data_IF_683051477136
#
_entry.id   IF_683051477136
#
_cell.length_a   1.000
_cell.length_b   1.000
_cell.length_c   1.000
_cell.angle_alpha   90.00
_cell.angle_beta   90.00
_cell.angle_gamma   90.00
#
_symmetry.space_group_name_H-M   'P 1'
#
loop_
_entity.id
_entity.type
_entity.pdbx_description
1 polymer ?
#
# COMPACT_ATOMS: atom_id res chain seq x y z
N UNK A 1 42.68 39.18 -16.62
CA UNK A 1 43.24 37.65 -16.22
C UNK A 1 42.44 36.87 -15.20
N UNK A 2 41.34 36.24 -15.37
CA UNK A 2 40.37 35.56 -15.19
C UNK A 2 39.61 35.13 -13.30
N UNK A 3 39.00 35.40 -13.07
CA UNK A 3 38.58 35.12 -11.55
C UNK A 3 37.77 33.86 -11.58
N UNK A 4 38.09 33.17 -10.53
CA UNK A 4 37.73 31.73 -10.12
C UNK A 4 38.05 31.84 -8.81
N UNK A 5 37.33 31.16 -8.11
CA UNK A 5 35.76 30.81 -7.95
C UNK A 5 35.27 31.38 -6.37
N UNK A 6 33.91 31.88 -6.07
CA UNK A 6 33.52 32.48 -5.25
C UNK A 6 33.49 31.36 -3.89
N UNK A 7 34.12 31.89 -2.59
CA UNK A 7 33.51 30.80 -1.72
C UNK A 7 31.85 30.51 -1.59
N UNK A 8 31.63 29.67 -1.43
CA UNK A 8 30.19 29.16 -1.33
C UNK A 8 29.73 29.16 0.21
N UNK A 9 29.33 30.61 0.18
CA UNK A 9 28.40 30.94 1.35
C UNK A 9 27.69 29.38 1.26
N UNK A 10 26.98 28.48 2.51
CA UNK A 10 26.18 27.76 2.59
C UNK A 10 24.98 28.44 2.69
N UNK A 11 24.22 27.69 1.59
CA UNK A 11 22.88 28.09 0.93
C UNK A 11 21.86 26.96 1.38
N UNK A 12 20.72 27.50 1.90
CA UNK A 12 19.68 26.75 1.65
C UNK A 12 18.82 26.14 0.30
N UNK A 13 18.85 24.72 0.48
CA UNK A 13 18.76 24.24 -0.72
C UNK A 13 18.79 22.75 -0.43
N UNK A 14 18.78 22.16 -1.85
CA UNK A 14 18.56 20.74 -2.36
C UNK A 14 20.15 20.06 -1.49
N UNK A 15 20.71 19.44 -0.86
CA UNK A 15 21.85 19.22 0.08
C UNK A 15 22.18 17.35 -0.39
N UNK A 16 22.86 17.12 1.04
CA UNK A 16 22.95 15.67 0.94
C UNK A 16 21.59 14.60 0.50
N UNK A 17 22.20 13.73 -0.42
CA UNK A 17 20.93 12.63 -0.60
C UNK A 17 19.31 13.48 -1.42
N UNK A 18 19.49 14.88 -1.55
CA UNK A 18 18.24 15.24 -1.89
C UNK A 18 17.65 16.01 -0.89
N UNK A 19 17.80 15.94 0.17
CA UNK A 19 17.34 16.51 1.51
C UNK A 19 17.60 17.81 1.59
N UNK A 20 16.78 18.66 2.55
CA UNK A 20 17.32 20.37 2.16
C UNK A 20 18.15 20.55 3.13
N UNK A 21 19.43 21.29 3.07
CA UNK A 21 19.99 21.70 3.85
C UNK A 21 19.97 22.67 3.84
N UNK A 22 20.28 23.33 5.47
CA UNK A 22 19.91 24.15 6.28
C UNK A 22 21.22 25.30 6.11
N UNK A 23 21.84 25.83 5.48
CA UNK A 23 22.70 26.97 6.01
C UNK A 23 22.70 27.57 7.08
N UNK A 24 21.50 28.04 7.49
CA UNK A 24 21.76 28.74 9.15
C UNK A 24 22.86 28.04 10.03
N UNK A 25 22.01 26.52 10.31
CA UNK A 25 22.62 25.50 11.04
C UNK A 25 24.07 24.62 10.51
N UNK A 26 23.77 24.42 9.12
CA UNK A 26 25.19 23.28 8.74
C UNK A 26 24.07 22.33 9.18
N UNK A 27 22.93 21.90 8.79
CA UNK A 27 22.53 20.43 9.01
C UNK A 27 21.85 20.13 7.59
N UNK A 28 21.48 18.78 7.83
CA UNK A 28 20.79 18.33 6.67
C UNK A 28 19.12 18.12 7.13
N UNK A 29 18.37 19.15 6.61
CA UNK A 29 16.41 18.32 7.39
C UNK A 29 16.14 17.58 6.10
N UNK A 30 16.42 16.02 7.19
CA UNK A 30 16.10 14.99 6.66
C UNK A 30 14.39 14.73 6.60
N UNK A 31 13.15 16.14 6.92
CA UNK A 31 11.94 15.78 7.15
C UNK A 31 11.78 15.43 8.52
N UNK A 32 11.93 14.44 9.07
CA UNK A 32 11.77 14.31 10.70
C UNK A 32 12.42 14.47 11.52
N UNK A 33 14.13 14.63 10.89
CA UNK A 33 15.29 14.96 11.89
C UNK A 33 16.16 15.26 10.98
N UNK A 34 16.96 16.12 11.62
CA UNK A 34 18.42 16.84 11.27
C UNK A 34 19.01 16.02 11.44
N UNK A 35 20.03 16.03 10.38
CA UNK A 35 20.99 14.59 10.05
C UNK A 35 22.29 15.84 10.08
N UNK A 36 23.23 15.03 10.93
CA UNK A 36 24.37 15.95 10.48
C UNK A 36 25.64 15.31 9.73
N UNK A 37 25.75 15.11 8.95
CA UNK A 37 27.14 14.70 8.19
C UNK A 37 28.54 14.97 8.30
N UNK A 38 29.06 15.63 8.68
CA UNK A 38 29.88 15.45 9.48
C UNK A 38 30.02 14.48 10.22
N UNK A 39 29.62 14.37 11.19
CA UNK A 39 29.37 13.41 12.35
C UNK A 39 28.50 11.70 11.43
N UNK A 40 28.19 11.94 10.15
CA UNK A 40 27.07 10.86 9.61
C UNK A 40 25.84 10.46 10.49
N UNK A 41 25.20 10.89 11.56
CA UNK A 41 24.17 10.78 12.00
C UNK A 41 22.83 11.61 12.19
N UNK A 42 21.95 11.28 13.05
CA UNK A 42 20.71 12.25 13.11
C UNK A 42 20.98 13.11 14.53
N UNK A 43 20.57 14.11 14.74
CA UNK A 43 20.93 14.65 16.17
C UNK A 43 19.93 14.28 17.35
N UNK A 44 18.60 13.91 16.65
CA UNK A 44 17.91 13.44 17.71
C UNK A 44 17.47 11.61 17.16
N UNK A 45 17.45 11.45 18.87
CA UNK A 45 16.88 9.78 18.34
C UNK A 45 15.45 9.78 17.60
N UNK A 46 15.66 8.58 16.33
CA UNK A 46 14.60 8.08 15.76
C UNK A 46 13.61 7.82 16.92
N UNK A 47 11.98 8.82 16.54
CA UNK A 47 10.89 8.70 17.15
C UNK A 47 10.27 7.29 17.05
N UNK A 48 11.00 6.12 16.56
CA UNK A 48 10.23 4.81 16.19
C UNK A 48 10.94 3.90 17.37
N UNK A 49 10.57 3.74 18.55
CA UNK A 49 11.00 2.18 19.84
C UNK A 49 11.52 0.73 18.92
N UNK A 50 12.72 1.26 19.52
CA UNK A 50 13.44 -0.20 19.28
C UNK A 50 13.25 -1.76 19.65
N UNK A 51 12.47 -2.28 18.74
CA UNK A 51 11.84 -3.79 19.36
C UNK A 51 13.46 -4.67 19.25
N UNK A 52 13.43 -5.63 20.23
CA UNK A 52 14.35 -6.70 20.68
C UNK A 52 15.19 -7.38 19.25
N UNK A 53 14.80 -7.18 17.99
CA UNK A 53 14.82 -8.25 16.96
C UNK A 53 14.70 -7.02 15.70
N UNK A 54 15.53 -6.94 14.84
CA UNK A 54 17.39 -6.92 14.85
C UNK A 54 17.76 -6.35 15.71
N UNK A 55 18.69 -6.48 16.66
CA UNK A 55 19.82 -5.53 17.41
C UNK A 55 19.82 -4.49 16.79
N UNK A 56 20.55 -4.61 15.66
CA UNK A 56 20.32 -3.31 14.90
C UNK A 56 19.68 -1.88 15.29
N UNK A 57 18.40 -2.47 15.56
CA UNK A 57 17.10 -1.06 15.97
C UNK A 57 17.81 -0.19 16.87
N UNK A 58 18.62 -0.81 17.63
CA UNK A 58 18.55 -0.23 19.01
C UNK A 58 19.27 1.40 18.83
N UNK A 59 20.12 1.24 17.80
CA UNK A 59 21.11 2.54 17.70
C UNK A 59 19.95 3.62 16.75
N UNK A 60 19.12 4.44 17.50
CA UNK A 60 18.26 4.92 17.13
C UNK A 60 18.71 6.38 16.46
N UNK A 61 19.93 6.91 16.32
CA UNK A 61 21.06 7.95 15.69
C UNK A 61 21.55 7.81 14.32
N UNK A 62 21.35 6.70 13.62
CA UNK A 62 21.86 5.91 12.56
C UNK A 62 21.28 6.20 11.44
N UNK A 63 21.80 6.84 10.14
CA UNK A 63 21.41 7.02 9.01
C UNK A 63 21.75 5.86 7.86
N UNK A 64 20.46 5.50 7.18
CA UNK A 64 20.69 4.52 6.37
C UNK A 64 21.66 3.15 6.71
N UNK A 65 21.01 2.63 7.90
CA UNK A 65 21.53 1.18 8.60
C UNK A 65 23.27 1.25 8.68
N UNK A 66 23.77 2.10 9.05
CA UNK A 66 25.28 3.13 8.99
C UNK A 66 26.05 2.54 7.36
N UNK A 67 25.48 2.16 6.01
CA UNK A 67 26.00 1.90 4.74
C UNK A 67 25.16 2.72 3.60
N UNK A 68 25.62 4.48 4.48
CA UNK A 68 25.19 5.14 3.05
C UNK A 68 25.56 5.14 1.85
N UNK A 69 26.51 4.37 1.13
CA UNK A 69 26.74 4.24 -0.37
C UNK A 69 25.90 2.99 -0.54
N UNK A 70 25.01 2.21 -0.15
CA UNK A 70 24.36 1.15 -0.25
C UNK A 70 23.13 1.53 -0.10
N UNK A 71 22.70 2.37 0.63
CA UNK A 71 20.94 2.91 1.36
C UNK A 71 21.01 3.94 1.49
N UNK A 72 19.66 4.76 0.69
CA UNK A 72 19.05 6.25 0.62
C UNK A 72 18.18 6.05 1.53
N UNK A 73 17.81 7.14 2.94
CA UNK A 73 16.67 6.80 3.36
C UNK A 73 15.94 8.50 3.11
N UNK A 74 15.15 8.32 2.16
CA UNK A 74 14.59 9.38 1.49
C UNK A 74 13.43 10.13 1.61
N UNK A 75 12.25 9.47 2.53
CA UNK A 75 10.89 9.71 3.03
C UNK A 75 10.47 8.92 4.22
N UNK A 76 11.11 7.80 4.51
CA UNK A 76 10.45 6.83 5.57
C UNK A 76 9.59 6.26 4.43
N UNK A 77 9.39 4.79 4.52
CA UNK A 77 8.80 4.20 3.80
C UNK A 77 7.29 2.98 4.21
N UNK A 78 6.24 2.57 4.11
CA UNK A 78 5.51 1.42 4.35
C UNK A 78 6.51 0.43 4.70
N UNK A 79 6.48 -0.80 5.48
CA UNK A 79 7.93 -1.59 5.94
C UNK A 79 6.71 -2.78 4.71
N UNK A 80 7.16 -2.65 3.53
CA UNK A 80 7.56 -3.85 2.29
C UNK A 80 8.31 -5.07 2.96
N UNK A 81 8.20 -6.15 3.54
CA UNK A 81 8.90 -7.37 4.01
C UNK A 81 9.07 -8.43 2.80
N UNK A 82 9.29 -7.59 1.41
CA UNK A 82 9.51 -8.51 0.28
C UNK A 82 10.73 -8.31 -0.32
N UNK A 83 10.64 -9.45 -1.09
CA UNK A 83 11.85 -8.85 -2.17
C UNK A 83 11.88 -7.72 -2.84
N UNK A 84 13.03 -7.21 -3.33
CA UNK A 84 12.73 -5.29 -4.00
C UNK A 84 11.90 -5.56 -5.64
N UNK A 85 11.74 -7.02 -5.98
CA UNK A 85 11.01 -7.59 -7.09
C UNK A 85 9.45 -7.08 -6.93
N UNK A 86 9.21 -7.58 -5.71
CA UNK A 86 7.67 -7.59 -5.36
C UNK A 86 7.01 -6.39 -4.26
N UNK A 87 8.22 -5.83 -3.63
CA UNK A 87 7.67 -4.58 -3.29
C UNK A 87 7.51 -3.23 -4.15
N UNK A 88 8.37 -3.08 -5.46
CA UNK A 88 8.65 -2.42 -6.78
C UNK A 88 7.12 -2.48 -7.25
N UNK A 89 6.72 -3.97 -7.46
CA UNK A 89 5.26 -4.06 -8.29
C UNK A 89 4.17 -3.72 -7.07
N UNK A 90 4.33 -4.23 -6.36
CA UNK A 90 2.83 -2.91 -5.21
C UNK A 90 3.64 -1.37 -4.77
N UNK A 91 4.79 -1.27 -5.18
CA UNK A 91 5.19 0.33 -5.34
C UNK A 91 3.60 0.80 -6.44
N UNK A 92 3.84 0.03 -7.71
CA UNK A 92 3.54 0.05 -8.68
C UNK A 92 1.89 0.43 -9.25
N UNK A 93 1.82 -0.70 -8.15
CA UNK A 93 0.21 -0.99 -7.71
C UNK A 93 -0.43 -0.36 -6.98
N UNK A 94 -0.34 0.47 -6.33
CA UNK A 94 -0.53 1.65 -5.36
C UNK A 94 -0.48 2.91 -6.31
N UNK A 95 0.57 3.33 -6.91
CA UNK A 95 0.20 4.33 -7.71
C UNK A 95 -0.76 4.51 -8.72
N UNK A 96 -0.71 3.01 -9.67
CA UNK A 96 -1.66 2.95 -10.13
C UNK A 96 -3.46 3.18 -9.75
N UNK A 97 -3.42 2.91 -8.68
CA UNK A 97 -4.66 2.78 -7.89
C UNK A 97 -5.10 4.54 -7.10
N UNK A 98 -3.92 5.20 -6.99
CA UNK A 98 -3.96 6.51 -6.89
C UNK A 98 -4.82 7.44 -8.32
N UNK A 99 -3.62 7.14 -9.07
CA UNK A 99 -4.28 7.69 -10.45
C UNK A 99 -5.38 7.54 -10.77
N UNK A 100 -6.05 6.19 -10.35
CA UNK A 100 -6.76 5.64 -10.80
C UNK A 100 -8.33 6.56 -9.90
N UNK A 101 -7.91 6.66 -8.74
CA UNK A 101 -8.88 7.28 -7.38
C UNK A 101 -9.15 9.13 -7.94
N UNK A 102 -8.17 9.37 -9.21
CA UNK A 102 -8.34 10.68 -9.41
C UNK A 102 -9.16 10.99 -11.33
N UNK A 103 -10.03 9.77 -11.49
CA UNK A 103 -10.57 9.14 -13.11
C UNK A 103 -11.51 10.17 -12.64
N UNK A 104 -11.88 10.98 -14.22
CA UNK A 104 -12.77 11.70 -14.59
C UNK A 104 -14.22 10.82 -14.79
N UNK A 105 -14.24 9.44 -14.80
CA UNK A 105 -14.87 8.47 -15.15
C UNK A 105 -15.90 7.45 -14.16
N UNK A 106 -15.12 8.13 -13.21
CA UNK A 106 -15.91 7.90 -11.69
C UNK A 106 -16.33 8.81 -11.32
N UNK A 107 -18.03 8.49 -10.58
CA UNK A 107 -18.67 9.71 -9.66
C UNK A 107 -17.72 10.46 -8.45
N UNK A 108 -17.61 11.03 -7.94
CA UNK A 108 -17.93 11.48 -6.30
C UNK A 108 -17.08 10.82 -5.32
N UNK A 109 -18.54 9.59 -5.58
CA UNK A 109 -18.86 8.69 -4.52
C UNK A 109 -17.52 7.45 -4.75
N UNK A 110 -17.71 7.36 -5.83
CA UNK A 110 -16.33 6.33 -6.18
C UNK A 110 -15.06 6.72 -6.17
N UNK A 111 -14.86 7.71 -6.24
CA UNK A 111 -13.15 8.54 -5.99
C UNK A 111 -12.86 8.45 -4.41
N UNK A 112 -14.09 9.09 -4.00
CA UNK A 112 -13.17 8.62 -2.31
C UNK A 112 -13.46 7.36 -2.04
N UNK A 113 -14.44 6.07 -2.37
CA UNK A 113 -14.14 4.63 -2.25
C UNK A 113 -12.69 4.22 -2.16
N UNK A 114 -12.21 4.73 -3.75
CA UNK A 114 -10.73 4.13 -4.03
C UNK A 114 -9.80 5.16 -3.11
N UNK A 115 -9.91 6.33 -2.73
CA UNK A 115 -9.21 7.40 -1.85
C UNK A 115 -8.82 6.83 -0.67
N UNK A 116 -10.32 6.58 -0.09
CA UNK A 116 -10.47 5.95 1.23
C UNK A 116 -9.16 4.49 1.30
N UNK A 117 -9.49 3.31 0.71
CA UNK A 117 -9.13 2.23 0.24
C UNK A 117 -7.06 2.30 0.04
N UNK A 118 -6.95 3.31 -0.81
CA UNK A 118 -5.22 3.79 -0.82
C UNK A 118 -4.60 4.39 0.56
N UNK A 119 -5.98 5.01 1.20
CA UNK A 119 -5.19 5.56 2.15
C UNK A 119 -4.84 4.26 3.27
N UNK A 120 -5.63 3.67 3.16
CA UNK A 120 -5.72 2.34 4.41
C UNK A 120 -4.29 2.08 4.79
N UNK A 121 -3.51 1.72 3.55
CA UNK A 121 -2.02 1.36 3.88
C UNK A 121 -1.05 2.22 4.25
N UNK A 122 -1.45 3.38 4.30
CA UNK A 122 -0.79 4.38 4.41
C UNK A 122 -0.37 5.42 3.49
N UNK A 123 0.77 6.40 4.23
CA UNK A 123 2.24 6.59 3.32
C UNK A 123 2.99 5.92 2.99
N UNK A 124 4.15 5.80 2.44
CA UNK A 124 5.41 5.52 2.22
C UNK A 124 5.63 6.00 3.42
N UNK A 125 5.73 5.06 4.20
CA UNK A 125 6.51 5.56 5.85
C UNK A 125 5.98 4.66 7.03
N UNK A 126 4.77 4.21 6.98
CA UNK A 126 4.01 4.42 7.72
C UNK A 126 4.16 2.16 8.44
N UNK A 127 4.55 2.23 9.39
CA UNK A 127 4.67 0.96 9.62
C UNK A 127 3.18 0.31 10.71
N UNK A 128 2.38 1.43 10.38
CA UNK A 128 1.10 0.85 10.88
C UNK A 128 0.19 -0.34 10.26
N UNK A 129 0.67 -0.21 8.64
CA UNK A 129 0.44 -1.20 7.85
C UNK A 129 1.43 -2.24 7.01
N UNK A 130 2.03 -3.47 7.46
CA UNK A 130 3.02 -4.01 6.90
C UNK A 130 1.93 -4.64 6.26
N UNK A 131 3.30 -4.70 4.73
CA UNK A 131 3.44 -5.31 3.33
C UNK A 131 4.19 -6.84 3.13
N UNK A 132 3.76 -7.99 3.04
CA UNK A 132 4.51 -9.17 2.40
C UNK A 132 3.96 -10.07 1.54
N UNK A 133 4.41 -10.53 1.66
CA UNK A 133 4.23 -11.61 -0.01
C UNK A 133 4.71 -13.01 0.16
N UNK A 134 3.47 -14.00 0.10
CA UNK A 134 3.97 -15.31 0.35
C UNK A 134 2.87 -16.15 -0.39
N UNK A 135 3.04 -17.57 -0.38
CA UNK A 135 1.94 -18.82 -0.86
C UNK A 135 0.68 -18.61 0.29
N UNK A 136 -0.30 -18.03 -0.25
CA UNK A 136 -1.64 -18.33 0.72
C UNK A 136 -2.74 -19.45 0.01
N UNK A 137 -2.33 -20.88 -0.45
CA UNK A 137 -3.07 -21.92 -0.19
C UNK A 137 -3.92 -21.31 -1.37
N UNK A 138 -3.54 -20.57 -2.69
CA UNK A 138 -4.95 -20.28 -3.05
C UNK A 138 -5.63 -19.13 -3.31
N UNK A 139 -5.34 -18.47 -2.05
CA UNK A 139 -5.99 -16.91 -1.92
C UNK A 139 -5.13 -15.70 -2.49
N UNK A 140 -5.81 -14.82 -2.78
CA UNK A 140 -4.95 -13.98 -3.51
C UNK A 140 -4.39 -12.70 -2.51
N UNK A 141 -4.68 -12.57 -1.86
CA UNK A 141 -4.29 -11.82 -0.56
C UNK A 141 -4.87 -11.76 0.91
N UNK A 142 -4.43 -11.64 1.98
CA UNK A 142 -5.05 -11.90 3.27
C UNK A 142 -4.89 -10.24 3.98
N UNK A 143 -5.59 -10.05 4.85
CA UNK A 143 -5.34 -8.93 5.70
C UNK A 143 -6.02 -9.77 6.95
N UNK A 144 -4.82 -8.90 7.57
CA UNK A 144 -5.03 -8.75 9.33
C UNK A 144 -5.00 -7.29 10.27
N UNK A 145 -6.30 -6.64 10.54
CA UNK A 145 -5.70 -5.16 10.83
C UNK A 145 -6.55 -5.36 11.80
N UNK A 146 -6.12 -4.33 12.82
CA UNK A 146 -6.94 -4.11 14.18
C UNK A 146 -7.59 -2.52 14.22
N UNK A 147 -8.49 -2.22 15.80
CA UNK A 147 -9.10 -1.13 15.57
C UNK A 147 -8.73 -0.04 15.10
N UNK A 148 -7.38 0.12 15.34
CA UNK A 148 -7.06 1.23 15.63
C UNK A 148 -5.90 1.90 14.13
N UNK A 149 -6.17 0.66 13.22
CA UNK A 149 -5.52 0.94 11.67
C UNK A 149 -3.92 0.49 11.71
N UNK A 150 -3.60 -0.19 11.88
CA UNK A 150 -2.61 -1.62 12.09
C UNK A 150 -2.61 -2.62 11.82
N UNK A 151 -1.79 -3.55 11.73
CA UNK A 151 -1.68 -4.51 10.80
C UNK A 151 -1.12 -5.06 9.59
N UNK A 152 -1.32 -6.11 9.37
CA UNK A 152 -0.67 -7.02 7.97
C UNK A 152 -1.16 -7.19 6.89
N UNK A 153 -1.28 -7.25 5.79
CA UNK A 153 -1.78 -7.10 4.64
C UNK A 153 -0.07 -8.25 3.55
N UNK A 154 -0.87 -9.57 3.15
CA UNK A 154 0.17 -10.92 2.60
C UNK A 154 -0.53 -11.01 1.64
N UNK A 155 0.06 -10.47 -0.41
CA UNK A 155 -0.20 -11.02 -1.25
C UNK A 155 0.45 -12.35 -1.81
N UNK A 156 -0.51 -12.88 -2.59
CA UNK A 156 0.21 -14.19 -2.98
C UNK A 156 -0.08 -13.46 -4.38
N UNK A 157 1.41 -13.86 -5.15
CA UNK A 157 1.74 -12.90 -6.39
C UNK A 157 1.41 -13.60 -7.85
N UNK A 158 1.49 -15.10 -7.64
CA UNK A 158 1.31 -16.70 -8.09
C UNK A 158 -0.14 -16.43 -8.26
N UNK A 159 -0.97 -16.54 -7.25
CA UNK A 159 -2.38 -16.24 -7.01
C UNK A 159 -3.03 -15.17 -8.21
N UNK A 160 -2.30 -14.19 -7.97
CA UNK A 160 -3.18 -12.92 -8.29
C UNK A 160 -2.58 -13.16 -9.99
N UNK A 161 -1.70 -13.43 -10.57
CA UNK A 161 -0.78 -14.36 -11.91
C UNK A 161 -1.66 -14.76 -12.66
N UNK A 162 -1.89 -16.14 -11.61
CA UNK A 162 -2.86 -16.71 -12.37
C UNK A 162 -4.10 -16.54 -12.91
N UNK A 163 -4.61 -15.24 -12.59
CA UNK A 163 -5.84 -14.55 -13.02
C UNK A 163 -5.25 -13.55 -14.31
N UNK A 164 -4.30 -13.62 -14.38
CA UNK A 164 -3.77 -12.71 -15.34
C UNK A 164 -2.73 -13.16 -16.47
N UNK A 165 -3.20 -12.93 -17.74
CA UNK A 165 -1.97 -13.43 -18.50
C UNK A 165 -0.58 -12.47 -18.86
N UNK A 166 -0.30 -11.64 -18.28
CA UNK A 166 0.83 -11.19 -18.76
C UNK A 166 1.16 -10.13 -17.48
N UNK A 167 2.14 -9.56 -17.12
CA UNK A 167 2.96 -8.67 -16.45
C UNK A 167 2.36 -7.52 -15.75
N UNK A 168 1.96 -6.47 -16.81
CA UNK A 168 0.95 -5.52 -17.14
C UNK A 168 -0.40 -5.96 -16.00
N UNK A 169 -0.54 -6.85 -16.43
CA UNK A 169 -1.85 -7.44 -15.68
C UNK A 169 -2.11 -7.96 -14.23
N UNK A 170 -0.62 -8.42 -13.87
CA UNK A 170 -0.16 -8.55 -12.79
C UNK A 170 -0.09 -7.62 -12.04
N UNK A 171 0.15 -6.64 -11.92
CA UNK A 171 0.48 -5.70 -11.43
C UNK A 171 -1.14 -4.76 -11.45
N UNK A 172 -1.82 -5.25 -12.37
CA UNK A 172 -3.54 -4.44 -12.24
C UNK A 172 -4.44 -5.22 -11.45
N UNK A 173 -3.68 -6.39 -11.13
CA UNK A 173 -4.30 -7.84 -10.61
C UNK A 173 -4.29 -7.24 -9.25
N UNK A 174 -2.37 -7.14 -8.50
CA UNK A 174 -2.20 -6.48 -7.41
C UNK A 174 -2.89 -4.99 -6.93
N UNK A 175 -3.15 -4.09 -7.77
CA UNK A 175 -3.65 -3.08 -7.34
C UNK A 175 -5.45 -2.80 -7.19
N UNK A 176 -5.91 -4.08 -7.90
CA UNK A 176 -7.35 -4.01 -7.49
C UNK A 176 -7.45 -5.23 -6.24
N UNK A 177 -7.00 -6.15 -5.80
CA UNK A 177 -6.73 -6.74 -4.79
C UNK A 177 -5.85 -6.07 -3.98
N UNK A 178 -5.53 -5.03 -4.15
CA UNK A 178 -4.66 -3.60 -3.02
C UNK A 178 -6.13 -3.01 -2.56
N UNK A 179 -6.96 -2.31 -3.64
CA UNK A 179 -7.86 -1.94 -2.83
C UNK A 179 -9.43 -2.91 -2.23
N UNK A 180 -9.20 -3.69 -2.83
CA UNK A 180 -10.03 -4.98 -2.28
C UNK A 180 -9.96 -4.78 -0.44
N UNK A 181 -8.65 -5.24 -0.28
CA UNK A 181 -8.10 -5.49 1.10
C UNK A 181 -8.15 -4.32 2.18
N UNK A 182 -7.90 -2.67 1.22
CA UNK A 182 -7.81 -1.74 1.66
C UNK A 182 -9.08 -1.35 2.29
N UNK A 183 -10.69 -1.75 1.33
CA UNK A 183 -11.94 -1.06 1.66
C UNK A 183 -11.75 -2.04 2.70
N UNK A 184 -11.66 -3.25 2.95
CA UNK A 184 -12.36 -4.46 4.17
C UNK A 184 -11.18 -3.19 5.60
N UNK A 185 -10.11 -2.93 5.35
CA UNK A 185 -9.28 -1.97 6.32
C UNK A 185 -9.94 -0.83 6.44
N UNK A 186 -10.25 -0.04 6.24
CA UNK A 186 -11.33 1.30 6.52
C UNK A 186 -12.57 0.90 7.03
N UNK A 187 -12.97 -0.20 6.73
CA UNK A 187 -14.10 -0.60 7.32
C UNK A 187 -14.18 -1.25 8.56
N UNK A 188 -13.29 -1.85 8.73
CA UNK A 188 -12.28 -2.90 10.53
C UNK A 188 -12.63 -1.54 11.02
N UNK A 189 -11.44 -0.48 10.76
CA UNK A 189 -11.53 0.60 11.38
C UNK A 189 -12.57 1.46 11.62
N UNK A 190 -13.48 1.83 11.16
CA UNK A 190 -14.52 2.69 10.79
C UNK A 190 -15.78 1.68 11.87
N UNK A 191 -16.03 0.71 11.63
CA UNK A 191 -17.52 -0.24 12.21
C UNK A 191 -17.02 -1.30 12.23
N UNK A 192 -15.77 -1.35 13.36
CA UNK A 192 -15.42 -3.14 13.82
C UNK A 192 -15.29 -4.14 12.93
N UNK A 193 -15.26 -5.46 13.36
CA UNK A 193 -15.18 -6.94 12.14
C UNK A 193 -16.47 -7.28 12.31
N UNK A 194 -16.94 -7.84 11.16
CA UNK A 194 -18.33 -7.75 10.96
C UNK A 194 -18.70 -9.14 11.99
N UNK A 195 -20.17 -9.12 12.18
CA UNK A 195 -20.97 -9.58 13.41
C UNK A 195 -21.73 -10.44 13.35
N UNK A 196 -22.03 -10.99 11.63
CA UNK A 196 -22.34 -11.59 10.85
C UNK A 196 -22.10 -12.50 9.70
N UNK A 197 -22.56 -13.28 8.97
CA UNK A 197 -22.33 -13.91 7.92
C UNK A 197 -22.71 -12.74 6.77
N UNK A 198 -24.23 -12.00 6.93
CA UNK A 198 -24.60 -10.64 6.41
C UNK A 198 -23.91 -9.78 6.45
N UNK A 199 -23.13 -9.28 7.43
CA UNK A 199 -22.35 -8.24 7.08
C UNK A 199 -21.26 -8.32 6.66
N UNK A 200 -20.58 -9.37 6.55
CA UNK A 200 -19.29 -10.27 5.93
C UNK A 200 -19.60 -10.73 4.41
N UNK A 201 -20.72 -10.46 4.04
CA UNK A 201 -21.06 -10.64 2.57
C UNK A 201 -21.26 -8.97 2.25
N UNK A 202 -22.33 -7.99 2.83
CA UNK A 202 -21.82 -6.81 2.27
C UNK A 202 -20.62 -5.42 2.41
N UNK A 203 -19.65 -6.06 3.26
CA UNK A 203 -18.20 -5.77 2.95
C UNK A 203 -17.37 -6.15 2.25
N UNK A 204 -17.32 -7.81 2.33
CA UNK A 204 -16.94 -8.60 0.54
C UNK A 204 -17.83 -7.64 -0.54
N UNK A 205 -18.81 -7.09 -1.02
CA UNK A 205 -19.25 -6.59 -1.75
C UNK A 205 -19.45 -5.32 -2.02
N UNK A 206 -18.46 -4.73 -1.13
CA UNK A 206 -18.07 -2.94 -1.34
C UNK A 206 -16.32 -3.53 -1.23
N UNK A 207 -15.96 -4.57 -1.07
CA UNK A 207 -14.48 -4.44 -1.33
C UNK A 207 -14.11 -5.14 -3.01
N UNK A 208 -15.43 -5.66 -3.51
CA UNK A 208 -15.74 -5.99 -4.94
C UNK A 208 -16.46 -5.00 -5.89
N UNK A 209 -17.05 -3.89 -5.28
CA UNK A 209 -17.06 -2.41 -5.96
C UNK A 209 -16.01 -2.06 -6.09
N UNK A 210 -14.67 -1.96 -5.11
CA UNK A 210 -13.58 -1.16 -5.16
C UNK A 210 -12.84 -1.88 -6.41
N UNK A 211 -13.07 -2.64 -6.49
CA UNK A 211 -12.21 -3.44 -7.80
C UNK A 211 -12.90 -2.89 -9.14
N UNK A 212 -13.96 -2.77 -9.26
CA UNK A 212 -15.15 -3.23 -10.46
C UNK A 212 -15.00 -1.03 -10.64
N UNK A 213 -14.66 0.10 -9.60
CA UNK A 213 -14.47 0.76 -9.98
C UNK A 213 -12.60 1.23 -10.48
N UNK A 214 -11.49 0.59 -10.24
CA UNK A 214 -10.68 0.83 -10.21
C UNK A 214 -10.54 0.02 -11.97
N UNK A 215 -11.91 -0.65 -12.19
CA UNK A 215 -11.89 -1.21 -14.09
C UNK A 215 -12.14 -0.42 -14.57
N UNK A 216 -12.98 0.59 -13.97
CA UNK A 216 -14.22 1.52 -14.20
C UNK A 216 -13.12 2.44 -14.80
N UNK A 217 -12.17 3.01 -14.28
CA UNK A 217 -11.47 3.65 -14.08
C UNK A 217 -10.21 4.02 -15.79
N UNK A 218 -9.57 2.71 -15.02
CA UNK A 218 -8.43 2.03 -15.84
C UNK A 218 -8.78 1.55 -17.13
N UNK A 219 -10.14 0.97 -17.77
CA UNK A 219 -10.43 0.11 -18.11
C UNK A 219 -10.22 -1.10 -18.73
N UNK A 220 -9.50 -1.56 -17.36
CA UNK A 220 -8.62 -2.41 -17.24
C UNK A 220 -10.04 -3.58 -17.01
N UNK A 221 -9.15 -5.09 -17.93
CA UNK A 221 -10.13 -6.19 -17.93
C UNK A 221 -9.37 -7.44 -17.33
N UNK A 222 -10.01 -8.30 -16.15
CA UNK A 222 -9.01 -9.44 -15.59
C UNK A 222 -9.16 -10.17 -16.44
N UNK A 223 -10.07 -10.54 -17.10
CA UNK A 223 -10.54 -11.64 -17.99
C UNK A 223 -11.35 -11.50 -19.43
N UNK A 224 -11.29 -11.47 -20.53
CA UNK A 224 -11.72 -11.21 -21.84
C UNK A 224 -13.22 -11.21 -21.87
N UNK A 225 -13.40 -12.85 -20.82
CA UNK A 225 -15.25 -12.97 -20.95
C UNK A 225 -15.91 -12.30 -20.00
N UNK A 226 -16.13 -11.68 -20.34
CA UNK A 226 -17.17 -10.31 -19.29
C UNK A 226 -18.13 -10.86 -18.42
N UNK A 227 -18.70 -11.87 -18.61
CA UNK A 227 -19.94 -12.59 -17.90
C UNK A 227 -20.12 -12.61 -16.71
N UNK A 228 -18.86 -12.60 -15.56
CA UNK A 228 -18.56 -12.25 -13.97
C UNK A 228 -17.40 -11.39 -13.68
N UNK A 229 -17.14 -10.42 -15.00
CA UNK A 229 -16.45 -9.24 -14.15
C UNK A 229 -17.35 -8.14 -13.72
N UNK A 230 -17.11 -7.62 -12.38
CA UNK A 230 -17.65 -6.52 -11.68
C UNK A 230 -17.96 -5.38 -12.38
N UNK A 231 -16.84 -4.64 -13.76
CA UNK A 231 -16.98 -3.87 -14.75
C UNK A 231 -16.87 -4.27 -15.91
N UNK A 232 -17.75 -3.49 -16.97
CA UNK A 232 -17.67 -3.84 -18.43
C UNK A 232 -17.48 -2.81 -19.09
N UNK A 233 -16.37 -2.49 -19.97
CA UNK A 233 -17.09 -1.37 -20.68
C UNK A 233 -18.61 -0.82 -21.05
N UNK A 234 -19.05 -1.42 -21.62
CA UNK A 234 -20.81 -1.53 -22.08
C UNK A 234 -21.38 -1.31 -21.24
N UNK A 235 -21.67 -2.13 -20.06
CA UNK A 235 -22.73 -2.91 -19.15
C UNK A 235 -22.39 -1.92 -18.03
N UNK A 236 -21.57 -1.21 -17.61
CA UNK A 236 -20.73 -0.47 -16.36
C UNK A 236 -20.48 -1.50 -15.42
N UNK A 237 -21.27 -1.05 -13.99
CA UNK A 237 -20.57 -1.68 -12.82
C UNK A 237 -21.92 -3.14 -12.83
N UNK A 238 -21.74 -4.13 -12.97
CA UNK A 238 -22.41 -5.24 -12.52
C UNK A 238 -22.53 -5.72 -11.11
N UNK A 239 -24.03 -5.30 -10.53
CA UNK A 239 -24.29 -5.73 -9.25
C UNK A 239 -24.55 -7.33 -9.00
N UNK A 240 -24.72 -7.89 -9.87
CA UNK A 240 -25.03 -9.31 -9.91
C UNK A 240 -23.99 -9.97 -9.94
N UNK A 241 -22.50 -9.87 -10.99
CA UNK A 241 -21.28 -10.22 -10.75
C UNK A 241 -20.64 -9.98 -9.31
N UNK A 242 -20.72 -8.87 -8.78
CA UNK A 242 -20.27 -8.44 -7.61
C UNK A 242 -20.62 -9.28 -6.40
N UNK A 243 -22.52 -9.71 -6.67
CA UNK A 243 -22.76 -10.08 -5.40
C UNK A 243 -22.17 -11.95 -5.58
N UNK A 244 -22.61 -12.50 -6.79
CA UNK A 244 -21.65 -13.74 -7.02
C UNK A 244 -20.66 -14.08 -6.56
N UNK A 245 -19.34 -12.99 -6.73
CA UNK A 245 -17.84 -13.11 -6.30
C UNK A 245 -18.07 -13.05 -4.76
N UNK A 246 -18.42 -12.16 -4.20
CA UNK A 246 -18.60 -11.80 -2.66
C UNK A 246 -19.36 -13.34 -1.99
N UNK A 247 -20.20 -13.85 -2.91
CA UNK A 247 -20.83 -15.09 -2.15
C UNK A 247 -19.90 -16.07 -2.41
N UNK A 248 -19.15 -16.13 -3.24
CA UNK A 248 -17.91 -17.49 -3.30
C UNK A 248 -17.00 -17.42 -2.30
N UNK A 249 -16.56 -15.93 -2.03
CA UNK A 249 -15.45 -15.34 -1.23
C UNK A 249 -16.00 -15.81 0.20
N UNK A 250 -17.32 -15.69 0.64
CA UNK A 250 -17.96 -15.92 1.85
C UNK A 250 -17.93 -17.30 1.69
N UNK A 251 -18.41 -17.96 0.95
CA UNK A 251 -18.46 -18.97 1.39
C UNK A 251 -16.85 -20.12 1.08
N UNK A 252 -16.25 -19.79 0.31
CA UNK A 252 -14.64 -20.22 0.89
C UNK A 252 -14.49 -19.90 2.15
N UNK A 253 -14.45 -18.93 2.98
CA UNK A 253 -13.82 -18.60 3.94
C UNK A 253 -14.87 -19.39 4.90
N UNK A 254 -15.75 -19.51 5.11
CA UNK A 254 -17.09 -20.21 5.96
C UNK A 254 -16.83 -21.63 5.27
N UNK A 255 -16.84 -22.43 4.92
CA UNK A 255 -17.11 -23.64 4.20
C UNK A 255 -16.42 -24.77 5.48
N UNK A 256 -15.50 -24.06 6.22
CA UNK A 256 -14.74 -24.96 7.69
C UNK A 256 -15.91 -25.06 8.62
N UNK A 257 -16.62 -24.21 8.96
CA UNK A 257 -17.51 -24.53 9.95
C UNK A 257 -18.66 -24.37 9.61
N UNK A 258 -19.62 -25.91 10.48
CA UNK A 258 -20.53 -26.32 10.63
C UNK A 258 -21.39 -24.88 11.08
N UNK A 259 -22.23 -24.64 10.72
CA UNK A 259 -23.36 -23.54 10.97
C UNK A 259 -23.20 -22.39 11.82
N UNK A 260 -22.42 -21.32 11.42
CA UNK A 260 -22.85 -20.55 11.85
C UNK A 260 -21.39 -19.48 12.36
N UNK A 261 -20.38 -20.08 12.57
CA UNK A 261 -19.01 -19.50 13.11
C UNK A 261 -18.44 -18.97 12.59
N UNK A 262 -19.06 -18.39 11.46
CA UNK A 262 -18.10 -16.76 10.38
C UNK A 262 -18.58 -15.64 11.65
N UNK A 263 -18.20 -15.88 12.85
CA UNK A 263 -18.00 -15.01 14.18
C UNK A 263 -16.44 -15.11 14.78
#
# INVERSE_FOLDING_TARGET
MAQWGQVTTPQDGPGYTGHVFDAATGLVYAQQRYYDDDIGRFLSADPVTPYEQPVQMFNRYRYANNNPYRFKDPDGRYVCEGNKTDCDSFDKAINMAKEASTSSKLTSEQRDALSAAVEFFGEKGNTDIKVSFGDLNGDAAQINTSLDGKGSVTFDLKAIAGKSRSVSGTVNGLAMRSLHEGDHGVRIVSQGFPGSRSDRLDREKSAYRAEAFYQKATGFLQNSNNLWAPWNPGDGISESAIDARANFSVMSSCAGSNEGSCL
#
